data_IF_250333939747
#
_entry.id   IF_250333939747
#
_cell.length_a   1.000
_cell.length_b   1.000
_cell.length_c   1.000
_cell.angle_alpha   90.00
_cell.angle_beta   90.00
_cell.angle_gamma   90.00
#
_symmetry.space_group_name_H-M   'P 1'
#
loop_
_entity.id
_entity.type
_entity.pdbx_description
1 polymer ?
#
# COMPACT_ATOMS: atom_id res chain seq x y z
N UNK A 1 -0.13 6.32 21.64
CA UNK A 1 0.79 5.58 21.90
C UNK A 1 1.80 6.30 21.24
N UNK A 2 3.40 6.34 21.81
CA UNK A 2 4.61 6.89 21.73
C UNK A 2 5.01 6.81 19.95
N UNK A 3 5.54 8.08 19.89
CA UNK A 3 6.08 8.05 18.49
C UNK A 3 7.05 7.05 18.24
N UNK A 4 7.99 6.23 19.02
CA UNK A 4 8.71 5.31 18.92
C UNK A 4 7.99 4.28 18.77
N UNK A 5 7.20 3.71 18.96
CA UNK A 5 6.17 2.66 18.34
C UNK A 5 5.98 2.80 17.45
N UNK A 6 5.26 3.95 16.96
CA UNK A 6 4.47 4.19 15.67
C UNK A 6 5.94 4.11 14.40
N UNK A 7 6.72 4.45 14.76
CA UNK A 7 8.39 4.58 13.62
C UNK A 7 8.86 3.30 13.88
N UNK A 8 8.80 2.08 14.56
CA UNK A 8 9.31 0.77 14.75
C UNK A 8 7.98 -0.04 14.22
N UNK A 9 6.68 0.03 14.12
CA UNK A 9 5.93 -0.21 13.21
C UNK A 9 5.81 -0.13 12.57
N UNK A 10 6.04 0.82 11.29
CA UNK A 10 6.60 1.50 10.13
C UNK A 10 7.50 0.73 9.67
N UNK A 11 9.00 0.47 10.29
CA UNK A 11 9.96 -0.26 9.91
C UNK A 11 9.49 -1.97 9.86
N UNK A 12 9.50 -2.15 10.93
CA UNK A 12 8.33 -3.76 10.63
C UNK A 12 7.81 -3.89 9.68
N UNK A 13 6.80 -3.08 8.97
CA UNK A 13 5.94 -3.29 8.09
C UNK A 13 6.57 -3.55 6.87
N UNK A 14 7.18 -2.45 6.62
CA UNK A 14 8.47 -2.20 5.51
C UNK A 14 8.84 -2.92 5.03
N UNK A 15 10.10 -3.75 6.26
CA UNK A 15 11.04 -5.03 6.32
C UNK A 15 10.29 -6.11 6.07
N UNK A 16 9.00 -6.37 6.56
CA UNK A 16 8.24 -7.57 6.47
C UNK A 16 7.48 -7.49 4.96
N UNK A 17 7.58 -6.70 4.34
CA UNK A 17 6.98 -6.04 2.99
C UNK A 17 8.22 -6.63 2.21
N UNK A 18 9.56 -6.13 2.26
CA UNK A 18 10.61 -6.60 1.47
C UNK A 18 10.88 -7.84 1.53
N UNK A 19 11.06 -8.86 2.64
CA UNK A 19 10.93 -10.04 3.02
C UNK A 19 9.97 -10.76 2.44
N UNK A 20 8.40 -10.54 2.16
CA UNK A 20 7.59 -10.95 1.20
C UNK A 20 7.37 -10.77 -0.38
N UNK A 21 7.61 -9.81 -0.40
CA UNK A 21 8.59 -9.44 -2.04
C UNK A 21 9.71 -10.31 -2.74
N UNK A 22 10.31 -10.73 -2.21
CA UNK A 22 11.18 -11.38 -1.97
C UNK A 22 11.12 -12.64 -2.37
N UNK A 23 9.63 -13.21 -1.42
CA UNK A 23 9.44 -14.85 -1.55
C UNK A 23 9.13 -15.47 -3.24
N UNK A 24 9.67 -17.12 -3.61
CA UNK A 24 9.28 -17.19 -4.45
C UNK A 24 7.61 -17.69 -4.57
N UNK A 25 7.04 -17.77 -3.85
CA UNK A 25 5.52 -18.00 -3.69
C UNK A 25 5.16 -17.19 -4.75
N UNK A 26 4.18 -16.86 -5.47
CA UNK A 26 3.41 -15.64 -6.05
C UNK A 26 2.33 -15.20 -5.54
N UNK A 27 1.80 -16.05 -4.60
CA UNK A 27 0.53 -15.33 -2.98
C UNK A 27 1.12 -14.42 -2.49
N UNK A 28 2.16 -14.86 -1.80
CA UNK A 28 3.20 -14.30 -0.37
C UNK A 28 3.92 -12.46 -1.47
N UNK A 29 4.15 -12.91 -2.36
CA UNK A 29 5.20 -12.06 -3.51
C UNK A 29 4.24 -10.60 -3.58
N UNK A 30 2.70 -11.11 -3.65
CA UNK A 30 1.49 -10.50 -3.84
C UNK A 30 1.25 -9.55 -2.63
N UNK A 31 1.74 -9.75 -1.47
CA UNK A 31 1.25 -9.23 -0.66
C UNK A 31 1.66 -7.67 -0.39
N UNK A 32 0.95 -6.84 -0.82
CA UNK A 32 1.53 -5.22 0.02
C UNK A 32 1.07 -4.83 1.03
N UNK A 33 1.75 -5.19 1.98
CA UNK A 33 1.60 -4.63 3.41
C UNK A 33 1.69 -3.11 3.88
N UNK A 34 2.65 -2.03 3.11
CA UNK A 34 2.39 -1.08 2.82
C UNK A 34 0.80 -0.35 2.27
N UNK A 35 0.58 -0.91 1.40
CA UNK A 35 -1.10 -0.54 1.38
C UNK A 35 -2.34 -1.05 1.86
N UNK A 36 -1.92 -2.61 2.11
CA UNK A 36 -2.89 -2.89 3.20
C UNK A 36 -2.87 -2.36 4.85
N UNK A 37 -1.91 -1.85 5.18
CA UNK A 37 -1.80 -0.58 6.25
C UNK A 37 -2.24 0.86 5.93
N UNK A 38 -2.12 1.50 5.03
CA UNK A 38 -2.32 2.70 4.45
C UNK A 38 -3.86 2.39 4.84
N UNK A 39 -4.53 1.39 4.29
CA UNK A 39 -6.30 1.28 4.08
C UNK A 39 -6.91 1.10 5.30
N UNK A 40 -6.26 0.28 6.30
CA UNK A 40 -6.86 -0.21 7.51
C UNK A 40 -6.36 1.36 8.45
N UNK A 41 -5.33 1.71 8.19
CA UNK A 41 -5.10 2.68 9.24
C UNK A 41 -5.68 4.31 9.21
N UNK A 42 -6.44 4.49 7.77
CA UNK A 42 -7.73 5.35 7.60
C UNK A 42 -8.56 5.53 9.12
N UNK A 43 -9.39 4.30 9.85
CA UNK A 43 -9.83 4.57 10.56
C UNK A 43 -9.30 4.33 11.74
N UNK A 44 -8.04 3.88 12.12
CA UNK A 44 -7.05 4.02 13.27
C UNK A 44 -6.40 4.95 13.70
N UNK A 45 -6.00 5.85 12.74
CA UNK A 45 -4.95 7.09 12.91
C UNK A 45 -5.35 8.01 12.10
N UNK A 46 -4.50 9.35 12.71
CA UNK A 46 -4.89 10.64 12.39
C UNK A 46 -3.99 10.83 11.04
N UNK A 47 -4.60 11.90 10.11
CA UNK A 47 -3.75 12.18 8.74
C UNK A 47 -2.24 12.32 9.22
N UNK A 48 -1.73 13.09 9.41
CA UNK A 48 -0.14 13.38 9.88
C UNK A 48 0.30 11.94 10.23
N UNK A 49 0.26 11.21 10.87
CA UNK A 49 0.60 10.10 10.80
C UNK A 49 0.67 9.22 9.58
N UNK A 50 -0.57 8.76 9.39
CA UNK A 50 -0.56 7.82 7.56
C UNK A 50 0.18 9.15 6.79
N UNK A 51 -0.11 9.97 6.35
CA UNK A 51 1.52 10.85 5.72
C UNK A 51 2.76 10.31 5.99
N UNK A 52 3.05 10.76 7.01
CA UNK A 52 4.82 10.52 7.42
C UNK A 52 5.13 8.86 7.30
N UNK A 53 3.77 8.13 7.69
CA UNK A 53 4.01 6.58 7.31
C UNK A 53 4.10 6.24 6.14
N UNK A 54 3.55 6.90 5.02
CA UNK A 54 3.38 7.03 3.12
C UNK A 54 5.11 7.47 2.86
N UNK A 55 5.45 8.28 3.25
CA UNK A 55 6.51 9.07 3.23
C UNK A 55 7.88 8.53 3.43
N UNK A 56 7.63 7.77 4.61
CA UNK A 56 8.69 6.88 5.36
C UNK A 56 9.07 5.53 4.49
N UNK A 57 7.78 4.81 4.55
CA UNK A 57 7.87 3.85 4.02
C UNK A 57 8.20 3.71 2.70
N UNK A 58 7.59 4.92 1.73
CA UNK A 58 8.10 4.92 0.30
C UNK A 58 9.55 5.22 -0.08
N UNK A 59 10.33 5.95 1.45
CA UNK A 59 11.91 6.01 1.11
C UNK A 59 12.51 5.36 1.68
N UNK A 60 11.95 4.15 2.04
CA UNK A 60 12.66 2.98 2.99
C UNK A 60 12.41 2.25 1.42
N UNK A 61 11.54 2.04 0.99
CA UNK A 61 11.38 0.95 -0.42
C UNK A 61 12.28 1.79 -1.77
N UNK A 62 12.77 3.16 -1.87
CA UNK A 62 12.99 3.55 -2.75
C UNK A 62 14.60 3.31 -2.86
N UNK A 63 15.11 2.94 -1.01
CA UNK A 63 16.37 2.42 -1.14
C UNK A 63 16.99 1.10 -1.63
N UNK A 64 15.94 0.42 -1.69
CA UNK A 64 15.88 -0.93 -2.04
C UNK A 64 15.19 -1.62 -3.12
N UNK A 65 14.74 -0.51 -4.24
CA UNK A 65 14.10 -0.11 -5.75
C UNK A 65 15.48 -0.30 -6.65
N UNK A 66 15.21 -0.82 -7.84
CA UNK A 66 16.34 -0.38 -8.99
C UNK A 66 15.31 0.52 -9.77
N UNK A 67 14.16 1.20 -9.01
CA UNK A 67 13.48 2.32 -10.01
C UNK A 67 14.31 3.62 -9.38
N UNK A 68 13.54 4.83 -10.28
CA UNK A 68 13.85 6.26 -10.19
C UNK A 68 13.60 6.57 -8.74
N UNK A 69 14.60 7.32 -7.92
CA UNK A 69 14.52 7.47 -6.64
C UNK A 69 13.32 8.21 -6.29
N UNK A 70 12.57 8.31 -5.05
CA UNK A 70 11.19 8.77 -5.50
C UNK A 70 10.01 8.21 -5.78
N UNK A 71 9.78 7.10 -6.62
CA UNK A 71 8.77 6.50 -7.21
C UNK A 71 8.04 6.03 -6.45
N UNK A 72 8.31 5.65 -5.00
CA UNK A 72 7.55 5.18 -4.08
C UNK A 72 7.26 6.06 -3.15
N UNK A 73 7.86 6.68 -2.68
CA UNK A 73 7.48 8.08 -2.24
C UNK A 73 6.26 8.66 -2.85
N UNK A 74 6.41 9.10 -3.91
CA UNK A 74 5.19 9.89 -4.82
C UNK A 74 4.07 8.78 -4.78
N UNK A 75 3.84 7.43 -4.99
CA UNK A 75 3.19 6.80 -4.99
C UNK A 75 2.40 6.46 -4.01
N UNK A 76 2.82 5.95 -2.76
CA UNK A 76 2.22 6.09 -1.64
C UNK A 76 1.79 7.66 -1.19
N UNK A 77 2.28 8.73 -1.17
CA UNK A 77 1.94 9.87 -1.05
C UNK A 77 0.44 10.23 -1.85
N UNK A 78 0.48 9.34 -3.13
CA UNK A 78 -0.71 9.65 -3.43
C UNK A 78 -1.83 8.87 -3.38
N UNK A 79 -1.51 7.77 -2.93
CA UNK A 79 -2.62 6.83 -2.19
C UNK A 79 -2.88 7.44 -0.74
N UNK A 80 -2.14 7.75 0.07
CA UNK A 80 -2.62 8.46 1.48
C UNK A 80 -3.33 9.27 1.28
N UNK A 81 -3.18 10.27 0.48
CA UNK A 81 -4.49 11.70 -0.18
C UNK A 81 -5.61 10.81 -0.41
N UNK A 82 -5.42 10.13 -2.03
CA UNK A 82 -6.60 9.87 -2.22
C UNK A 82 -7.26 9.19 -1.65
N UNK A 83 -7.04 8.40 -0.44
CA UNK A 83 -7.49 7.74 0.34
C UNK A 83 -8.43 7.96 2.07
N UNK A 84 -7.57 9.33 2.13
CA UNK A 84 -8.20 10.25 2.70
C UNK A 84 -9.16 10.87 2.53
N UNK A 85 -9.05 11.56 1.34
CA UNK A 85 -10.25 12.31 0.60
C UNK A 85 -11.54 11.52 0.10
N UNK A 86 -11.25 10.02 -0.09
CA UNK A 86 -12.32 9.08 -0.56
C UNK A 86 -13.31 9.10 1.11
N UNK A 87 -12.44 8.53 1.74
CA UNK A 87 -12.78 8.21 3.07
C UNK A 87 -13.54 9.36 3.78
N UNK A 88 -13.30 10.51 3.77
CA UNK A 88 -14.13 11.42 4.42
C UNK A 88 -14.78 12.07 3.60
N UNK A 89 -14.96 12.15 2.46
CA UNK A 89 -16.49 12.43 1.24
C UNK A 89 -16.81 11.19 0.67
N UNK A 90 -17.05 10.51 1.25
CA UNK A 90 -17.71 9.10 0.07
C UNK A 90 -18.20 7.94 0.64
N UNK A 91 -16.98 7.77 1.66
CA UNK A 91 -17.05 6.73 2.31
C UNK A 91 -16.86 6.63 3.94
N UNK A 92 -17.81 6.95 4.60
CA UNK A 92 -17.98 7.60 6.45
C UNK A 92 -18.43 7.05 6.91
N UNK A 93 -19.11 5.98 6.13
CA UNK A 93 -20.06 4.38 7.09
C UNK A 93 -18.48 3.79 7.28
N UNK A 94 -17.92 3.18 8.24
CA UNK A 94 -17.08 2.27 8.50
C UNK A 94 -17.00 0.92 8.42
N UNK A 95 -18.05 0.76 7.64
CA UNK A 95 -18.36 -0.51 6.74
C UNK A 95 -17.07 -1.44 6.29
N UNK A 96 -16.94 -2.92 6.39
CA UNK A 96 -15.99 -3.69 5.60
C UNK A 96 -16.41 -3.56 4.07
N UNK A 97 -17.53 -3.58 3.10
CA UNK A 97 -17.66 -2.68 2.13
C UNK A 97 -16.79 -1.75 1.85
N UNK A 98 -17.08 -0.53 2.28
CA UNK A 98 -16.59 0.86 2.67
C UNK A 98 -14.81 0.33 2.37
N UNK A 99 -14.13 0.03 3.11
CA UNK A 99 -13.00 -0.65 3.17
C UNK A 99 -12.50 -1.55 2.20
N UNK A 100 -13.19 -2.47 1.46
CA UNK A 100 -12.79 -3.03 0.52
C UNK A 100 -13.14 -2.03 -0.96
N UNK A 101 -13.48 -1.28 -1.27
CA UNK A 101 -13.41 -0.49 -1.90
C UNK A 101 -12.75 1.03 -1.70
N UNK A 102 -11.92 1.31 -1.41
CA UNK A 102 -11.34 1.75 -0.78
C UNK A 102 -9.57 1.15 -0.85
N UNK A 103 -9.32 0.03 -0.89
CA UNK A 103 -8.34 -1.52 -0.93
C UNK A 103 -8.50 -1.64 -2.37
N UNK A 104 -9.40 -1.55 -3.13
CA UNK A 104 -9.25 -1.24 -4.73
C UNK A 104 -9.10 -0.20 -5.14
N UNK A 105 -9.52 0.65 -4.67
CA UNK A 105 -8.75 2.00 -5.18
C UNK A 105 -7.55 2.15 -4.93
N UNK A 106 -7.03 1.90 -4.01
CA UNK A 106 -5.59 1.96 -3.41
C UNK A 106 -4.44 1.29 -4.22
N UNK A 107 -5.12 -0.15 -4.69
CA UNK A 107 -4.17 -1.17 -5.08
C UNK A 107 -4.12 -0.36 -6.49
N UNK A 108 -4.86 -0.12 -7.11
CA UNK A 108 -5.16 1.04 -8.49
C UNK A 108 -4.66 1.62 -8.75
N UNK A 109 -4.23 2.61 -7.37
CA UNK A 109 -3.46 3.88 -7.64
C UNK A 109 -2.18 3.28 -7.98
N UNK A 110 -2.00 2.29 -6.45
CA UNK A 110 -0.60 1.87 -6.70
C UNK A 110 0.05 1.32 -8.23
N UNK A 111 -0.63 0.29 -8.80
CA UNK A 111 -0.53 0.00 -10.06
C UNK A 111 -0.71 1.01 -10.96
N UNK A 112 -1.57 1.75 -10.80
CA UNK A 112 -1.35 3.00 -11.61
C UNK A 112 -0.24 3.62 -12.13
N UNK A 113 -0.15 4.36 -10.92
CA UNK A 113 1.45 5.00 -10.90
C UNK A 113 2.35 4.58 -11.27
N UNK A 114 2.63 2.97 -10.65
CA UNK A 114 3.64 1.91 -10.96
C UNK A 114 3.91 2.05 -12.75
N UNK A 115 2.90 1.71 -13.38
CA UNK A 115 2.82 1.78 -14.72
C UNK A 115 3.39 3.06 -15.47
N UNK A 116 3.05 4.09 -14.83
CA UNK A 116 3.21 5.60 -15.71
C UNK A 116 4.89 5.99 -15.16
N UNK A 117 5.15 5.61 -14.14
CA UNK A 117 6.75 5.64 -13.74
C UNK A 117 7.72 4.48 -14.05
N UNK A 118 7.19 3.21 -14.88
CA UNK A 118 7.77 2.27 -16.04
C UNK A 118 8.10 2.98 -16.93
N UNK A 119 6.88 3.10 -17.21
CA UNK A 119 6.36 4.09 -19.17
C UNK A 119 7.80 4.89 -19.49
N UNK A 120 7.69 5.95 -18.10
CA UNK A 120 8.38 7.15 -17.66
C UNK A 120 9.84 6.67 -17.88
N UNK A 121 10.68 6.18 -16.91
CA UNK A 121 12.02 5.44 -16.92
C UNK A 121 12.37 4.63 -18.08
N UNK A 122 11.62 3.66 -18.58
CA UNK A 122 11.46 3.53 -20.40
C UNK A 122 11.94 4.28 -21.22
N UNK A 123 11.06 5.59 -21.65
CA UNK A 123 11.20 6.49 -22.42
C UNK A 123 12.49 7.56 -22.32
N UNK A 124 12.70 7.72 -20.88
CA UNK A 124 14.22 8.32 -20.72
C UNK A 124 14.98 7.31 -20.95
N UNK A 125 15.23 5.90 -21.47
CA UNK A 125 16.36 5.05 -21.58
C UNK A 125 16.86 5.34 -20.18
N UNK A 126 15.98 5.18 -18.75
CA UNK A 126 16.72 4.66 -17.49
C UNK A 126 16.78 3.43 -17.50
N UNK A 127 15.80 2.78 -18.43
CA UNK A 127 15.84 1.03 -17.95
C UNK A 127 15.17 0.37 -19.28
N UNK A 128 15.71 -0.88 -19.61
CA UNK A 128 14.82 -1.97 -20.10
C UNK A 128 13.99 -2.72 -20.15
N UNK A 129 12.83 -2.57 -18.82
CA UNK A 129 11.86 -2.94 -17.80
C UNK A 129 10.29 -2.59 -18.93
N UNK A 130 10.21 -3.08 -19.57
CA UNK A 130 8.30 -3.31 -19.99
C UNK A 130 7.51 -3.96 -19.14
N UNK A 131 6.34 -3.77 -19.38
CA UNK A 131 5.56 -3.99 -18.96
C UNK A 131 5.00 -5.77 -19.12
N UNK A 132 5.26 -6.57 -18.29
CA UNK A 132 5.26 -7.92 -18.88
C UNK A 132 3.81 -8.86 -19.27
N UNK A 133 3.65 -9.31 -20.27
CA UNK A 133 2.29 -10.25 -20.59
C UNK A 133 1.39 -10.61 -19.37
N UNK A 134 2.41 -11.24 -18.40
CA UNK A 134 1.74 -11.61 -16.88
C UNK A 134 1.11 -10.39 -16.14
N UNK A 135 0.92 -9.15 -16.49
CA UNK A 135 1.11 -8.39 -16.06
C UNK A 135 -0.57 -7.96 -14.99
N UNK A 136 -1.69 -8.31 -15.88
CA UNK A 136 -2.77 -8.28 -15.95
C UNK A 136 -3.46 -9.10 -14.58
N UNK A 137 -2.93 -10.17 -14.80
CA UNK A 137 -2.83 -11.55 -13.83
C UNK A 137 -2.47 -11.41 -12.53
N UNK A 138 -0.98 -10.69 -12.59
CA UNK A 138 -0.41 -10.20 -11.25
C UNK A 138 -1.04 -9.00 -10.24
N UNK A 139 -1.97 -8.14 -10.95
CA UNK A 139 -2.56 -6.94 -10.66
C UNK A 139 -3.84 -7.46 -9.71
N UNK A 140 -4.61 -8.33 -10.50
CA UNK A 140 -5.14 -9.49 -10.59
C UNK A 140 -5.41 -10.34 -8.97
N UNK A 141 -4.30 -10.95 -9.15
CA UNK A 141 -3.85 -11.74 -7.54
C UNK A 141 -3.49 -10.95 -6.66
N UNK A 142 -3.25 -9.58 -7.00
CA UNK A 142 -2.94 -8.64 -6.23
C UNK A 142 -4.05 -8.32 -5.31
N UNK A 143 -4.81 -8.09 -6.14
CA UNK A 143 -6.13 -7.38 -5.85
C UNK A 143 -7.10 -8.25 -4.88
N UNK A 144 -7.11 -9.64 -5.09
CA UNK A 144 -7.81 -10.50 -4.21
C UNK A 144 -6.82 -10.78 -3.06
N UNK A 145 -5.77 -11.18 -3.49
CA UNK A 145 -4.44 -11.12 -1.80
C UNK A 145 -4.64 -9.97 -1.07
N UNK A 146 -4.95 -8.86 -1.58
CA UNK A 146 -4.66 -7.90 -0.61
C UNK A 146 -6.14 -7.58 -0.03
N UNK A 147 -7.21 -7.78 -0.74
CA UNK A 147 -7.92 -7.43 -0.60
C UNK A 147 -8.70 -8.26 0.75
N UNK A 148 -8.17 -9.67 0.54
CA UNK A 148 -8.76 -10.99 1.70
C UNK A 148 -7.64 -10.40 3.01
N UNK A 149 -6.66 -9.92 2.69
CA UNK A 149 -5.75 -9.57 3.86
C UNK A 149 -6.22 -8.43 4.69
N UNK A 150 -6.70 -7.50 4.07
CA UNK A 150 -7.38 -6.18 4.64
C UNK A 150 -8.70 -7.00 5.30
N UNK A 151 -9.73 -7.68 4.23
CA UNK A 151 -11.25 -8.47 5.00
C UNK A 151 -10.29 -8.87 6.52
N UNK A 152 -9.32 -9.38 6.84
CA UNK A 152 -9.17 -10.34 7.89
C UNK A 152 -8.64 -9.12 9.03
N UNK A 153 -7.83 -8.01 8.17
CA UNK A 153 -6.90 -7.28 9.36
C UNK A 153 -8.13 -6.25 9.83
N UNK A 154 -9.31 -5.67 8.99
CA UNK A 154 -10.80 -4.94 9.35
C UNK A 154 -11.66 -5.46 10.53
N UNK A 155 -11.68 -7.03 10.26
CA UNK A 155 -12.10 -8.41 11.38
C UNK A 155 -11.41 -8.19 12.72
N UNK A 156 -10.12 -8.64 12.66
CA UNK A 156 -9.02 -8.36 13.50
C UNK A 156 -9.23 -6.96 14.47
N UNK A 157 -9.02 -5.57 13.88
CA UNK A 157 -9.07 -4.69 14.49
C UNK A 157 -10.30 -3.95 14.85
N UNK A 158 -11.72 -4.70 14.30
CA UNK A 158 -12.79 -4.33 14.44
C UNK A 158 -13.16 -4.97 16.17
N UNK A 159 -12.72 -6.68 16.15
CA UNK A 159 -12.55 -7.15 17.40
C UNK A 159 -12.20 -6.22 18.85
N UNK A 160 -10.63 -6.06 18.34
CA UNK A 160 -9.73 -5.67 19.14
C UNK A 160 -10.70 -4.23 19.69
N UNK A 161 -10.93 -3.39 18.97
CA UNK A 161 -11.71 -2.42 19.11
C UNK A 161 -12.78 -2.52 19.78
N UNK A 162 -13.92 -3.43 20.43
CA UNK A 162 -15.16 -3.86 21.11
C UNK A 162 -14.23 -4.34 22.63
N UNK A 163 -13.33 -4.59 22.30
CA UNK A 163 -13.03 -5.28 23.83
C UNK A 163 -12.15 -3.79 24.94
N UNK A 164 -11.89 -2.53 23.75
CA UNK A 164 -11.75 -1.37 24.74
C UNK A 164 -12.99 -0.42 25.21
#
# INVERSE_FOLDING_TARGET
MSWIFKIAATIIIVLGHVALSGSSNPILSSINLPIAFLVLSIRLFDFPFKLAFALLAGFILDVYSNLPFGSFMITFFLISISLDVLFYNFFTDRSLYSILVLSLIGITIYNFSFILILSGSYLLGFSDFLVNQNYIWNYLLQLLVNGLVIAIGFYLSNRLLKFK
#
